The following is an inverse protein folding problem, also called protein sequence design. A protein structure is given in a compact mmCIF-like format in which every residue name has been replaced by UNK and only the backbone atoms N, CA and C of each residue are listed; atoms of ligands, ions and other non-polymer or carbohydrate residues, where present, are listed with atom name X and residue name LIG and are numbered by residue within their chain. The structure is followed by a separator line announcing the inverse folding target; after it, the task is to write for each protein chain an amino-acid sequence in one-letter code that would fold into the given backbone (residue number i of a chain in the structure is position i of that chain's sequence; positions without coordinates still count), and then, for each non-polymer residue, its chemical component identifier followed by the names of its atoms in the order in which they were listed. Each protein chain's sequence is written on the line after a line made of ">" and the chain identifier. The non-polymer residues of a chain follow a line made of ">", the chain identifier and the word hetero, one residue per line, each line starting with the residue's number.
data_IF_490066136551
#
_entry.id   IF_490066136551
#
_cell.length_a   1.000
_cell.length_b   1.000
_cell.length_c   1.000
_cell.angle_alpha   90.00
_cell.angle_beta   90.00
_cell.angle_gamma   90.00
#
_symmetry.space_group_name_H-M   'P 1'
#
loop_
_entity.id
_entity.type
_entity.pdbx_description
1 polymer ?
#
# COMPACT_ATOMS: atom_id res chain seq x y z
N UNK A 1 65.58 -8.82 -27.33
CA UNK A 1 65.12 -9.56 -26.18
C UNK A 1 64.18 -9.09 -25.41
N UNK A 2 62.72 -8.79 -25.91
CA UNK A 2 61.47 -8.29 -24.95
C UNK A 2 60.83 -9.25 -24.14
N UNK A 3 60.67 -8.85 -22.76
CA UNK A 3 60.03 -9.24 -21.98
C UNK A 3 58.10 -8.61 -21.87
N UNK A 4 57.25 -9.94 -22.36
CA UNK A 4 56.19 -9.28 -22.79
C UNK A 4 55.62 -9.36 -21.08
N UNK A 5 55.02 -8.68 -20.30
CA UNK A 5 54.54 -8.28 -19.36
C UNK A 5 53.19 -8.96 -19.33
N UNK A 6 52.58 -9.98 -18.80
CA UNK A 6 51.10 -10.85 -18.71
C UNK A 6 50.63 -10.01 -17.54
N UNK A 7 49.18 -9.53 -18.14
CA UNK A 7 48.33 -9.03 -17.08
C UNK A 7 47.47 -10.59 -16.76
N UNK A 8 47.33 -10.40 -15.21
CA UNK A 8 46.44 -11.84 -14.67
C UNK A 8 44.83 -11.22 -14.68
N UNK A 9 44.22 -11.69 -15.87
CA UNK A 9 42.67 -11.56 -15.69
C UNK A 9 42.34 -12.54 -14.76
N UNK A 10 41.75 -12.18 -13.59
CA UNK A 10 41.01 -12.60 -12.65
C UNK A 10 38.91 -12.41 -12.88
N UNK A 11 38.82 -13.64 -12.64
CA UNK A 11 36.94 -13.02 -12.50
C UNK A 11 36.66 -12.31 -12.29
N UNK A 12 34.93 -12.09 -12.42
CA UNK A 12 33.86 -12.05 -12.31
C UNK A 12 32.91 -12.17 -13.06
N UNK A 13 32.17 -12.93 -13.85
CA UNK A 13 31.00 -12.48 -14.08
C UNK A 13 30.14 -13.20 -13.01
N UNK A 14 29.59 -12.06 -12.51
CA UNK A 14 28.48 -11.66 -11.25
C UNK A 14 27.07 -11.95 -12.00
N UNK A 15 26.14 -12.98 -12.07
CA UNK A 15 25.13 -12.92 -12.13
C UNK A 15 23.89 -12.04 -11.42
N UNK A 16 23.32 -10.88 -12.97
CA UNK A 16 22.74 -10.11 -12.30
C UNK A 16 21.39 -11.12 -12.35
N UNK A 17 21.06 -11.91 -11.17
CA UNK A 17 19.67 -12.36 -10.41
C UNK A 17 18.92 -10.78 -9.92
N UNK A 18 18.33 -10.56 -11.51
CA UNK A 18 16.94 -9.73 -10.21
C UNK A 18 16.78 -10.12 -8.64
N UNK A 19 16.56 -9.63 -8.22
CA UNK A 19 16.36 -9.84 -6.61
C UNK A 19 14.46 -10.13 -7.21
N UNK A 20 13.87 -10.99 -7.26
CA UNK A 20 11.71 -10.96 -7.47
C UNK A 20 12.14 -10.55 -5.45
N UNK A 21 10.94 -9.72 -5.22
CA UNK A 21 10.95 -9.70 -3.57
C UNK A 21 9.91 -11.22 -3.43
N UNK A 22 10.29 -11.89 -2.85
CA UNK A 22 9.94 -13.51 -2.76
C UNK A 22 9.30 -12.97 -0.91
N UNK A 23 8.01 -13.28 -0.71
CA UNK A 23 7.73 -13.51 0.56
C UNK A 23 8.40 -14.34 1.59
N UNK A 24 8.51 -14.03 2.83
CA UNK A 24 9.03 -14.75 4.01
C UNK A 24 8.28 -15.86 4.28
N UNK A 25 8.41 -17.32 3.75
CA UNK A 25 7.69 -18.30 4.58
C UNK A 25 8.27 -19.07 6.06
N UNK A 26 6.99 -19.39 6.72
CA UNK A 26 7.10 -19.51 7.84
C UNK A 26 6.10 -20.72 7.98
N UNK A 27 6.47 -22.06 9.18
CA UNK A 27 5.71 -22.95 9.21
C UNK A 27 6.14 -23.12 11.05
N UNK A 28 4.63 -23.36 11.11
CA UNK A 28 4.58 -24.23 12.62
C UNK A 28 4.24 -25.71 12.23
N UNK A 29 5.01 -26.51 13.49
CA UNK A 29 5.02 -27.59 13.41
C UNK A 29 4.87 -28.25 14.53
N UNK A 30 4.19 -29.58 14.95
CA UNK A 30 3.78 -29.35 16.28
C UNK A 30 3.16 -31.23 16.16
N UNK A 31 4.30 -32.09 16.81
CA UNK A 31 4.12 -33.88 16.38
C UNK A 31 4.66 -34.28 15.37
N UNK A 32 5.36 -33.80 14.31
CA UNK A 32 5.80 -34.01 13.00
C UNK A 32 4.44 -33.78 11.99
N UNK A 33 3.48 -32.43 13.00
CA UNK A 33 2.05 -32.18 11.48
C UNK A 33 2.21 -30.65 11.03
N UNK A 34 2.15 -30.39 10.08
CA UNK A 34 2.16 -28.66 10.27
C UNK A 34 0.64 -28.29 10.44
N UNK A 35 0.49 -27.38 11.14
CA UNK A 35 -1.07 -26.70 11.19
C UNK A 35 -0.85 -25.44 10.88
N UNK A 36 0.17 -24.61 10.77
CA UNK A 36 0.14 -22.63 10.23
C UNK A 36 1.29 -22.94 8.72
N UNK A 37 1.01 -22.47 7.78
CA UNK A 37 1.71 -21.63 7.30
C UNK A 37 1.75 -20.65 6.73
N UNK A 38 2.47 -19.50 6.44
CA UNK A 38 2.74 -18.31 6.76
C UNK A 38 3.62 -17.69 5.19
N UNK A 39 3.42 -17.25 3.97
CA UNK A 39 4.41 -16.76 3.43
C UNK A 39 3.81 -15.19 3.56
N UNK A 40 4.77 -14.28 3.84
CA UNK A 40 4.60 -12.63 4.05
C UNK A 40 5.72 -11.45 3.80
N UNK A 41 5.29 -10.80 3.20
CA UNK A 41 6.27 -9.26 3.66
C UNK A 41 5.88 -8.56 4.52
N UNK A 42 6.42 -7.94 5.51
CA UNK A 42 5.94 -7.28 7.04
C UNK A 42 6.57 -5.62 6.82
N UNK A 43 6.53 -4.50 6.43
CA UNK A 43 6.92 -3.52 7.28
C UNK A 43 6.37 -2.97 8.41
N UNK A 44 7.29 -2.18 9.34
CA UNK A 44 6.75 -1.92 10.93
C UNK A 44 7.06 -0.49 10.72
N UNK A 45 6.20 0.64 11.01
CA UNK A 45 6.30 1.79 11.51
C UNK A 45 6.51 1.84 13.24
N UNK A 46 7.34 2.46 13.72
CA UNK A 46 7.28 2.50 15.31
C UNK A 46 7.42 3.97 15.83
N UNK A 47 6.46 4.51 15.99
CA UNK A 47 6.99 5.80 17.05
C UNK A 47 7.24 5.69 18.17
N UNK A 48 8.32 6.11 19.02
CA UNK A 48 9.27 5.57 19.70
C UNK A 48 10.00 7.11 20.50
N UNK A 49 10.06 6.95 21.92
CA UNK A 49 11.07 8.10 22.21
C UNK A 49 11.79 8.38 21.95
N UNK A 50 13.03 9.73 22.05
CA UNK A 50 14.48 9.76 21.30
C UNK A 50 14.38 11.42 21.78
N UNK A 51 15.48 11.48 22.90
CA UNK A 51 16.05 12.71 23.41
C UNK A 51 14.95 13.58 23.65
N UNK A 52 13.72 13.56 24.22
CA UNK A 52 13.25 14.75 24.48
C UNK A 52 12.22 15.03 23.34
N UNK A 53 11.79 14.27 22.41
CA UNK A 53 11.21 14.10 21.32
C UNK A 53 10.85 12.82 21.18
N UNK A 54 9.73 12.84 19.81
CA UNK A 54 9.06 11.27 19.00
C UNK A 54 9.91 11.16 18.34
N UNK A 55 10.23 9.91 17.78
CA UNK A 55 11.10 9.79 16.10
C UNK A 55 10.71 8.29 15.88
N UNK A 56 10.44 8.45 15.05
CA UNK A 56 9.72 7.00 13.74
C UNK A 56 10.87 5.90 12.99
N UNK A 57 10.71 4.87 14.01
CA UNK A 57 11.72 3.89 13.52
C UNK A 57 10.88 3.12 12.15
N UNK A 58 11.40 2.93 10.78
CA UNK A 58 10.89 2.15 9.88
C UNK A 58 11.88 1.05 9.78
N UNK A 59 11.34 -0.23 9.79
CA UNK A 59 12.06 -0.94 9.20
C UNK A 59 11.32 -2.54 8.99
N UNK A 60 11.98 -3.15 7.78
CA UNK A 60 11.00 -4.40 7.09
C UNK A 60 11.62 -5.98 8.12
N UNK A 61 10.29 -7.31 8.38
CA UNK A 61 11.02 -8.09 9.01
C UNK A 61 11.77 -9.04 7.73
N UNK A 62 13.18 -8.99 8.07
CA UNK A 62 14.12 -9.39 8.09
C UNK A 62 14.07 -10.74 7.70
N UNK A 63 14.90 -11.27 6.39
CA UNK A 63 15.34 -12.55 5.74
C UNK A 63 15.65 -13.22 7.24
N UNK A 64 15.94 -13.46 8.05
CA UNK A 64 16.80 -13.86 9.67
C UNK A 64 15.99 -13.98 10.20
N UNK A 65 14.30 -13.60 10.18
CA UNK A 65 13.28 -13.67 11.13
C UNK A 65 13.00 -15.30 11.37
N UNK A 66 12.45 -16.26 12.57
CA UNK A 66 12.48 -17.66 12.37
C UNK A 66 11.36 -17.78 13.86
N UNK A 67 10.55 -18.82 13.35
CA UNK A 67 9.36 -19.12 14.02
C UNK A 67 9.99 -19.66 15.41
N UNK A 68 9.45 -19.05 16.63
CA UNK A 68 9.48 -18.98 17.84
C UNK A 68 8.85 -20.16 18.29
N UNK A 69 9.86 -21.55 18.48
CA UNK A 69 9.11 -22.68 18.67
C UNK A 69 8.17 -22.73 19.97
N UNK A 70 8.86 -22.09 21.07
CA UNK A 70 8.07 -22.16 22.47
C UNK A 70 6.89 -21.37 22.29
N UNK A 71 6.58 -20.40 21.61
CA UNK A 71 5.07 -19.74 21.21
C UNK A 71 4.73 -19.99 20.37
N UNK A 72 5.07 -20.24 19.72
CA UNK A 72 4.11 -20.91 18.50
C UNK A 72 3.47 -22.34 18.93
N UNK A 73 2.55 -22.72 18.57
CA UNK A 73 1.65 -23.84 18.60
C UNK A 73 0.70 -24.00 17.54
N UNK A 74 -0.15 -25.58 17.21
CA UNK A 74 -0.88 -25.61 16.57
C UNK A 74 -2.53 -25.64 17.63
N UNK A 75 -2.27 -25.52 18.79
CA UNK A 75 -3.38 -25.70 19.56
C UNK A 75 -3.89 -26.86 19.94
N UNK A 76 -3.56 -27.20 21.21
CA UNK A 76 -4.37 -28.66 21.62
C UNK A 76 -4.38 -28.20 23.71
N UNK A 77 -5.39 -29.07 23.87
CA UNK A 77 -5.34 -28.97 25.09
C UNK A 77 -5.95 -27.72 25.51
N UNK A 78 -6.04 -27.14 26.48
CA UNK A 78 -5.71 -25.88 27.19
C UNK A 78 -5.59 -24.48 26.24
N UNK A 79 -5.21 -24.75 25.40
CA UNK A 79 -4.49 -23.71 24.17
C UNK A 79 -5.42 -23.76 23.14
N UNK A 80 -6.83 -23.34 22.83
CA UNK A 80 -7.81 -23.41 22.09
C UNK A 80 -7.65 -23.03 20.75
N UNK A 81 -6.53 -22.41 20.39
CA UNK A 81 -6.32 -21.76 19.16
C UNK A 81 -4.98 -21.21 18.98
N UNK A 82 -4.59 -22.18 17.41
CA UNK A 82 -3.41 -21.77 17.11
C UNK A 82 -2.53 -20.73 16.62
N UNK A 83 -1.35 -20.50 17.11
CA UNK A 83 -0.94 -19.34 16.92
C UNK A 83 0.92 -19.62 16.59
N UNK A 84 0.77 -18.48 15.77
CA UNK A 84 2.28 -18.52 14.40
C UNK A 84 3.03 -17.13 15.27
N UNK A 85 4.43 -17.34 16.28
CA UNK A 85 5.42 -16.36 16.65
C UNK A 85 6.73 -16.41 15.75
N UNK A 86 7.00 -15.08 14.99
CA UNK A 86 7.92 -14.89 14.25
C UNK A 86 8.82 -14.03 15.25
N UNK A 87 10.09 -14.39 15.63
CA UNK A 87 10.98 -13.98 16.41
C UNK A 87 11.92 -13.10 15.54
N UNK A 88 12.42 -11.65 15.89
CA UNK A 88 14.18 -11.40 14.59
C UNK A 88 14.27 -10.40 15.38
N UNK A 89 15.98 -9.87 15.22
CA UNK A 89 16.48 -9.16 16.11
C UNK A 89 16.71 -9.69 17.34
N UNK A 90 16.86 -8.44 18.46
CA UNK A 90 16.87 -8.31 20.34
C UNK A 90 15.92 -8.23 20.70
N UNK A 91 14.96 -9.50 20.51
CA UNK A 91 13.90 -9.67 21.00
C UNK A 91 12.68 -8.77 20.20
N UNK A 92 12.47 -9.13 18.93
CA UNK A 92 11.32 -8.13 18.28
C UNK A 92 10.73 -9.63 18.04
N UNK A 93 9.07 -9.38 18.05
CA UNK A 93 8.16 -11.06 17.26
C UNK A 93 7.13 -10.34 17.20
N UNK A 94 6.30 -10.47 15.91
CA UNK A 94 5.38 -10.88 14.85
C UNK A 94 4.43 -11.97 15.27
N UNK A 95 3.10 -12.20 16.17
CA UNK A 95 2.57 -12.83 16.45
C UNK A 95 1.17 -13.06 15.96
N UNK A 96 0.66 -14.03 14.95
CA UNK A 96 -0.46 -14.17 14.62
C UNK A 96 -1.52 -15.30 15.12
N UNK A 97 -2.59 -14.86 15.86
CA UNK A 97 -3.34 -15.80 16.61
C UNK A 97 -4.86 -16.12 16.21
N UNK A 98 -4.82 -17.17 15.45
CA UNK A 98 -5.71 -17.85 14.70
C UNK A 98 -7.10 -18.27 15.45
N UNK A 99 -8.48 -18.06 15.10
CA UNK A 99 -9.49 -18.66 15.30
C UNK A 99 -10.42 -19.47 14.37
N UNK A 100 -10.86 -20.36 14.85
CA UNK A 100 -11.48 -21.13 13.65
C UNK A 100 -13.30 -20.93 14.01
N UNK A 101 -14.16 -20.72 13.16
CA UNK A 101 -15.65 -20.78 13.01
C UNK A 101 -15.61 -22.43 12.58
N UNK A 102 -17.53 -22.41 12.66
CA UNK A 102 -17.95 -23.93 11.66
C UNK A 102 -17.54 -23.68 9.84
N UNK A 103 -16.85 -23.09 9.77
CA UNK A 103 -16.58 -23.34 8.01
C UNK A 103 -15.67 -21.92 8.06
N UNK A 104 -14.64 -21.29 8.59
CA UNK A 104 -13.98 -20.61 8.43
C UNK A 104 -12.83 -20.20 9.52
N UNK A 105 -11.70 -19.91 8.74
CA UNK A 105 -10.59 -19.67 10.19
C UNK A 105 -10.26 -17.71 9.92
N UNK A 106 -9.73 -17.33 11.09
CA UNK A 106 -9.69 -16.11 10.63
C UNK A 106 -8.22 -15.80 11.60
N UNK A 107 -7.80 -14.56 11.20
CA UNK A 107 -6.39 -14.12 12.17
C UNK A 107 -7.06 -13.20 13.19
N UNK A 108 -7.45 -13.50 14.63
CA UNK A 108 -8.15 -12.76 15.52
C UNK A 108 -7.56 -11.95 15.69
N UNK A 109 -6.07 -11.91 15.98
CA UNK A 109 -5.24 -11.07 16.42
C UNK A 109 -3.99 -11.22 15.79
N UNK A 110 -3.22 -9.57 15.64
CA UNK A 110 -2.18 -9.66 14.99
C UNK A 110 -1.50 -9.14 16.38
N UNK A 111 -0.39 -9.37 16.92
CA UNK A 111 0.52 -8.75 18.02
C UNK A 111 1.78 -8.92 17.23
N UNK A 112 2.06 -7.31 17.75
CA UNK A 112 3.96 -6.77 17.80
C UNK A 112 4.47 -6.70 19.15
N UNK A 113 5.59 -7.08 19.32
CA UNK A 113 6.31 -6.98 20.36
C UNK A 113 8.24 -6.41 19.88
N UNK A 114 8.44 -5.44 21.09
CA UNK A 114 9.61 -5.04 20.63
C UNK A 114 10.23 -4.08 21.33
N UNK A 115 11.21 -4.33 21.14
CA UNK A 115 12.44 -3.80 22.59
C UNK A 115 13.39 -2.97 21.59
N UNK A 116 13.06 -1.60 22.44
CA UNK A 116 13.57 -0.48 22.26
C UNK A 116 15.40 -0.27 22.48
N UNK A 117 15.33 -1.69 23.26
CA UNK A 117 17.19 -1.39 23.57
C UNK A 117 18.07 -2.15 22.33
N UNK A 118 17.04 -2.40 21.25
CA UNK A 118 18.11 -2.53 19.93
C UNK A 118 18.20 -1.90 19.30
N UNK A 119 19.79 -1.36 19.52
CA UNK A 119 20.09 -0.43 18.58
C UNK A 119 19.74 -0.47 17.36
N UNK A 120 20.32 -1.73 16.63
CA UNK A 120 19.68 -2.05 14.86
C UNK A 120 18.55 -1.09 14.34
N UNK A 121 17.54 -1.83 15.28
CA UNK A 121 16.23 -1.17 14.70
C UNK A 121 15.50 0.47 15.43
N UNK A 122 16.43 0.86 16.54
CA UNK A 122 16.27 1.55 17.53
C UNK A 122 17.38 2.52 17.97
N UNK A 123 18.19 2.79 16.87
CA UNK A 123 19.58 3.64 17.13
C UNK A 123 19.22 4.95 18.27
N UNK A 124 18.15 5.74 18.01
CA UNK A 124 17.92 7.02 19.16
C UNK A 124 17.67 6.66 20.59
N UNK A 125 17.05 5.02 20.78
CA UNK A 125 16.56 4.95 21.76
C UNK A 125 17.56 5.28 23.31
N UNK A 126 19.07 4.82 22.95
CA UNK A 126 19.51 4.09 23.81
C UNK A 126 20.85 5.31 24.17
N UNK A 127 20.41 6.98 23.72
CA UNK A 127 21.37 8.10 23.16
C UNK A 127 20.63 9.03 24.58
N UNK A 128 20.04 8.95 25.49
CA UNK A 128 19.70 9.83 26.21
C UNK A 128 19.77 9.76 27.86
N UNK A 129 20.14 9.89 28.74
CA UNK A 129 19.86 9.27 29.97
C UNK A 129 19.27 9.70 30.79
N UNK A 130 18.34 8.89 31.22
CA UNK A 130 17.32 8.86 32.42
C UNK A 130 15.97 8.03 32.20
N UNK A 131 15.75 7.82 31.33
CA UNK A 131 14.63 6.99 30.34
C UNK A 131 15.37 5.38 30.80
N UNK A 132 15.19 4.84 32.07
CA UNK A 132 15.06 3.47 31.72
C UNK A 132 13.52 2.63 31.25
N UNK A 133 13.73 2.88 29.53
CA UNK A 133 12.77 2.23 28.97
C UNK A 133 13.12 0.47 28.68
N UNK A 134 12.75 -0.21 29.91
CA UNK A 134 13.05 -1.54 30.49
C UNK A 134 11.84 -2.52 30.16
N UNK A 135 11.88 -2.99 29.11
CA UNK A 135 10.83 -3.87 28.76
C UNK A 135 10.64 -4.30 27.28
N UNK A 136 10.24 -5.70 27.01
CA UNK A 136 9.54 -5.30 25.45
C UNK A 136 8.21 -4.79 25.76
N UNK A 137 8.07 -3.87 24.84
CA UNK A 137 6.50 -3.32 24.60
C UNK A 137 5.59 -4.21 23.68
N UNK A 138 4.43 -4.45 23.82
CA UNK A 138 3.74 -5.19 23.22
C UNK A 138 2.16 -3.99 22.79
N UNK A 139 1.83 -4.32 21.45
CA UNK A 139 0.62 -3.92 20.74
C UNK A 139 -0.08 -4.56 20.30
N UNK A 140 -1.30 -5.17 20.15
CA UNK A 140 -2.19 -6.02 19.75
C UNK A 140 -3.11 -5.48 19.03
N UNK A 141 -3.83 -5.72 17.66
CA UNK A 141 -5.21 -4.92 17.17
C UNK A 141 -5.55 -6.28 16.17
N UNK A 142 -7.16 -6.53 15.89
CA UNK A 142 -7.70 -7.64 15.15
C UNK A 142 -7.40 -7.11 13.79
N UNK A 143 -7.32 -8.12 12.60
CA UNK A 143 -7.42 -8.18 11.69
C UNK A 143 -8.26 -8.52 10.34
N UNK A 144 -8.40 -8.18 9.17
CA UNK A 144 -9.98 -8.60 8.19
C UNK A 144 -9.47 -9.99 7.76
N UNK A 145 -7.94 -10.15 8.03
CA UNK A 145 -7.63 -11.64 7.25
C UNK A 145 -8.51 -13.11 7.50
N UNK A 146 -8.91 -13.10 6.66
CA UNK A 146 -10.15 -14.48 7.18
C UNK A 146 -10.48 -15.35 5.65
N UNK A 147 -10.27 -16.78 5.82
CA UNK A 147 -10.80 -17.68 4.83
C UNK A 147 -11.25 -18.78 5.46
N UNK A 148 -11.91 -19.52 3.96
CA UNK A 148 -13.03 -20.94 4.56
C UNK A 148 -11.65 -21.94 4.63
N UNK A 149 -12.28 -23.06 5.63
CA UNK A 149 -11.28 -23.98 5.99
C UNK A 149 -10.92 -24.39 4.84
N UNK A 150 -10.33 -25.18 4.53
CA UNK A 150 -9.65 -25.84 3.56
C UNK A 150 -8.85 -24.39 2.51
N UNK A 151 -8.82 -23.91 2.58
CA UNK A 151 -8.20 -22.81 1.95
C UNK A 151 -7.05 -22.09 1.94
N UNK A 152 -6.53 -21.75 1.09
CA UNK A 152 -5.01 -20.68 1.21
C UNK A 152 -5.97 -19.36 1.08
N UNK A 153 -5.41 -18.41 1.98
CA UNK A 153 -5.58 -16.93 2.12
C UNK A 153 -4.48 -16.61 0.90
N UNK A 154 -5.12 -15.61 0.07
CA UNK A 154 -3.89 -14.97 -0.66
C UNK A 154 -4.59 -13.34 -0.96
N UNK A 155 -3.43 -12.60 -0.69
CA UNK A 155 -3.58 -11.39 -0.65
C UNK A 155 -2.28 -10.76 -1.30
N UNK A 156 -2.15 -10.39 -2.56
CA UNK A 156 -0.73 -9.97 -3.22
C UNK A 156 -0.85 -8.03 -2.11
N UNK A 157 -2.14 -7.60 -2.48
CA UNK A 157 -2.05 -6.10 -2.06
C UNK A 157 -1.51 -5.74 -0.42
N UNK A 158 -1.28 -4.26 -0.46
CA UNK A 158 -1.02 -4.37 1.17
C UNK A 158 -2.30 -4.22 2.04
N UNK A 159 -2.01 -4.58 3.20
CA UNK A 159 -2.85 -4.66 4.22
C UNK A 159 -2.13 -3.57 5.31
N UNK A 160 -2.32 -2.76 5.86
CA UNK A 160 -2.24 -1.93 7.43
C UNK A 160 -3.02 -2.24 8.43
N UNK A 161 -2.37 -2.63 9.70
CA UNK A 161 -3.05 -2.72 10.60
C UNK A 161 -2.22 -1.80 11.99
N UNK A 162 -3.14 -0.97 12.19
CA UNK A 162 -2.94 0.35 12.98
C UNK A 162 -2.96 -0.27 14.30
N UNK A 163 -1.55 0.56 15.14
CA UNK A 163 -1.98 -0.24 16.64
C UNK A 163 -0.80 1.04 17.57
N UNK A 164 -1.82 2.01 18.41
CA UNK A 164 -1.37 3.11 18.92
C UNK A 164 -0.04 3.57 18.10
N UNK A 165 0.71 3.70 18.65
CA UNK A 165 2.48 3.72 17.89
C UNK A 165 2.79 3.17 17.03
N UNK A 166 2.22 1.90 16.62
CA UNK A 166 2.84 1.03 15.78
C UNK A 166 1.62 0.76 14.51
N UNK A 167 2.66 0.80 13.38
CA UNK A 167 1.69 0.53 11.74
C UNK A 167 2.24 -1.02 11.65
N UNK A 168 1.66 -1.68 10.98
CA UNK A 168 2.49 -2.77 10.40
C UNK A 168 1.84 -3.01 9.23
N UNK A 169 2.38 -3.49 8.05
CA UNK A 169 1.90 -3.12 6.66
C UNK A 169 2.67 -4.56 6.38
N UNK A 170 1.55 -5.64 5.86
CA UNK A 170 1.74 -6.70 5.07
C UNK A 170 1.57 -6.54 3.84
N UNK A 171 2.31 -7.46 2.98
CA UNK A 171 1.87 -7.75 1.41
C UNK A 171 2.35 -8.69 0.96
N UNK A 172 1.66 -9.35 -0.16
CA UNK A 172 2.26 -10.36 -0.51
C UNK A 172 2.08 -11.69 0.34
N UNK A 173 0.48 -11.85 1.12
CA UNK A 173 0.65 -12.66 2.06
C UNK A 173 -0.26 -13.99 1.62
N UNK A 174 0.33 -15.17 1.64
CA UNK A 174 -0.27 -16.42 1.37
C UNK A 174 -0.33 -16.87 2.86
N UNK A 175 -1.34 -17.78 3.24
CA UNK A 175 -0.99 -17.60 4.96
C UNK A 175 -2.46 -19.26 4.48
N UNK A 176 -2.17 -19.89 5.59
CA UNK A 176 -3.03 -21.04 5.74
C UNK A 176 -2.94 -21.62 7.53
N UNK A 177 -4.59 -21.74 8.33
CA UNK A 177 -4.15 -22.50 9.76
C UNK A 177 -4.95 -23.75 9.40
N UNK A 178 -4.79 -24.58 10.11
CA UNK A 178 -5.79 -25.93 10.43
C UNK A 178 -5.81 -26.48 9.26
N UNK A 179 -4.56 -27.37 8.77
CA UNK A 179 -3.94 -27.48 7.95
C UNK A 179 -4.40 -29.04 8.14
N UNK A 180 -5.08 -30.08 7.69
CA UNK A 180 -5.65 -31.07 7.76
C UNK A 180 -4.67 -32.86 6.73
N UNK A 181 -3.65 -31.92 5.58
CA UNK A 181 -3.00 -33.17 4.96
C UNK A 181 -1.54 -32.75 5.18
N UNK A 182 -1.40 -31.53 6.37
CA UNK A 182 0.53 -31.03 6.53
C UNK A 182 1.01 -30.10 4.99
N UNK A 183 -0.17 -30.09 3.99
CA UNK A 183 0.03 -29.79 2.52
C UNK A 183 -1.02 -28.46 2.58
N UNK A 184 -0.07 -27.20 1.84
CA UNK A 184 -0.91 -26.15 1.48
C UNK A 184 -2.11 -26.35 0.36
N UNK A 185 -3.37 -26.02 0.72
CA UNK A 185 -5.21 -25.95 0.02
C UNK A 185 -4.29 -25.46 -1.08
N UNK A 186 -5.09 -26.40 -2.35
CA UNK A 186 -4.92 -26.34 -3.26
C UNK A 186 -5.86 -24.86 -3.78
N UNK A 187 -6.90 -25.13 -3.17
CA UNK A 187 -8.25 -23.97 -3.49
C UNK A 187 -7.47 -22.63 -2.39
N UNK A 188 -7.53 -21.83 -3.53
CA UNK A 188 -7.32 -20.07 -2.65
C UNK A 188 -8.81 -19.53 -2.61
N UNK A 189 -8.30 -18.53 -1.29
CA UNK A 189 -8.97 -17.26 -1.02
C UNK A 189 -8.46 -16.72 -0.80
N UNK A 190 -9.06 -15.65 -2.06
CA UNK A 190 -8.52 -14.08 -2.62
C UNK A 190 -9.28 -13.63 -2.00
N UNK A 191 -7.99 -12.30 -0.87
CA UNK A 191 -8.61 -11.35 -0.43
C UNK A 191 -9.61 -10.33 -1.59
N UNK A 192 -10.96 -9.43 -0.53
CA UNK A 192 -11.27 -8.89 -1.58
C UNK A 192 -10.75 -7.39 -2.13
N UNK A 193 -9.54 -7.12 -1.64
CA UNK A 193 -8.61 -6.21 -2.35
C UNK A 193 -8.21 -6.75 -3.97
N UNK A 194 -8.02 -8.39 -3.75
CA UNK A 194 -7.38 -8.55 -5.25
C UNK A 194 -8.42 -9.00 -6.43
N UNK A 195 -9.91 -9.32 -5.77
CA UNK A 195 -11.12 -9.57 -6.40
C UNK A 195 -11.11 -8.46 -7.59
N UNK A 196 -11.17 -9.05 -8.84
CA UNK A 196 -11.44 -8.57 -9.84
C UNK A 196 -12.96 -8.11 -9.66
N UNK A 197 -13.55 -6.20 -9.28
CA UNK A 197 -14.88 -6.08 -9.53
C UNK A 197 -15.68 -7.10 -10.90
N UNK A 198 -16.66 -7.71 -10.77
CA UNK A 198 -17.41 -8.18 -11.17
C UNK A 198 -18.33 -7.26 -12.09
N UNK A 199 -17.94 -6.83 -13.23
CA UNK A 199 -18.88 -5.94 -14.13
C UNK A 199 -19.89 -6.67 -14.62
N UNK A 200 -21.17 -6.78 -14.19
CA UNK A 200 -22.16 -7.88 -15.38
C UNK A 200 -22.09 -7.22 -16.96
N UNK A 201 -22.08 -7.28 -18.00
CA UNK A 201 -21.99 -6.69 -19.13
C UNK A 201 -23.36 -7.72 -19.52
N UNK A 202 -24.48 -6.68 -19.92
CA UNK A 202 -25.14 -7.40 -20.93
C UNK A 202 -25.02 -6.67 -22.47
N UNK A 203 -24.81 -7.63 -23.29
CA UNK A 203 -24.69 -7.81 -24.77
C UNK A 203 -26.11 -7.67 -25.61
N UNK A 204 -25.88 -6.58 -26.25
CA UNK A 204 -27.46 -6.71 -27.02
C UNK A 204 -27.26 -5.92 -27.93
N UNK A 205 -27.30 -6.78 -29.43
CA UNK A 205 -27.40 -6.19 -30.94
C UNK A 205 -27.34 -4.62 -31.64
N UNK A 206 -27.43 -4.92 -31.82
CA UNK A 206 -27.18 -3.49 -32.82
C UNK A 206 -27.84 -3.72 -34.17
N UNK A 207 -29.01 -2.85 -34.13
CA UNK A 207 -29.96 -2.39 -35.69
C UNK A 207 -30.76 -0.76 -35.37
N UNK A 208 -30.04 -0.32 -36.06
CA UNK A 208 -29.92 0.72 -37.07
C UNK A 208 -31.39 1.11 -37.22
N UNK A 209 -32.26 2.31 -36.68
CA UNK A 209 -33.03 3.01 -37.61
C UNK A 209 -33.03 4.87 -37.40
N UNK A 210 -33.34 5.46 -38.06
CA UNK A 210 -33.24 6.98 -37.88
C UNK A 210 -34.70 7.64 -37.69
N UNK A 211 -34.99 8.44 -36.84
CA UNK A 211 -35.95 9.57 -36.86
C UNK A 211 -35.98 10.17 -35.19
N UNK A 212 -35.97 11.22 -35.42
CA UNK A 212 -36.40 12.23 -34.72
C UNK A 212 -37.80 12.92 -34.72
N UNK A 213 -38.57 13.51 -34.16
CA UNK A 213 -38.57 14.17 -32.86
C UNK A 213 -39.61 14.44 -31.73
N UNK A 214 -39.08 14.83 -30.28
CA UNK A 214 -39.87 15.48 -29.22
C UNK A 214 -41.27 14.64 -28.34
N UNK A 215 -41.16 14.37 -26.92
CA UNK A 215 -41.51 14.85 -26.22
C UNK A 215 -41.81 14.34 -24.39
N UNK A 216 -41.16 15.32 -23.88
CA UNK A 216 -41.03 15.10 -22.40
C UNK A 216 -41.19 14.25 -21.47
N UNK A 217 -40.31 14.47 -20.01
CA UNK A 217 -40.17 14.06 -18.93
C UNK A 217 -39.00 13.17 -18.50
N UNK A 218 -38.54 13.00 -17.35
CA UNK A 218 -36.62 12.78 -17.11
C UNK A 218 -36.80 11.21 -16.38
N UNK A 219 -36.39 10.46 -16.63
CA UNK A 219 -35.45 9.20 -16.10
C UNK A 219 -34.24 8.55 -17.24
N UNK A 220 -33.39 7.91 -16.77
CA UNK A 220 -32.76 7.77 -15.24
C UNK A 220 -30.97 7.81 -15.58
N UNK A 221 -30.76 8.13 -14.24
CA UNK A 221 -29.09 7.42 -13.99
C UNK A 221 -28.38 7.31 -15.20
N UNK A 222 -27.22 8.44 -14.94
CA UNK A 222 -26.07 8.28 -15.71
C UNK A 222 -25.17 7.23 -14.67
N UNK A 223 -24.98 6.11 -15.14
CA UNK A 223 -24.14 5.21 -14.81
C UNK A 223 -22.56 5.72 -13.62
N UNK A 224 -21.89 5.97 -12.75
CA UNK A 224 -20.84 6.27 -12.51
C UNK A 224 -19.61 6.65 -13.55
N UNK A 225 -19.62 7.84 -13.98
CA UNK A 225 -18.57 8.05 -14.93
C UNK A 225 -17.07 7.93 -14.18
N UNK A 226 -15.84 7.26 -14.85
CA UNK A 226 -15.05 7.55 -14.47
C UNK A 226 -14.69 8.76 -14.43
N UNK A 227 -13.98 9.09 -13.87
CA UNK A 227 -13.58 10.85 -13.72
C UNK A 227 -12.78 11.25 -14.59
N UNK A 228 -13.13 12.65 -15.25
CA UNK A 228 -12.57 12.95 -16.22
C UNK A 228 -10.58 13.07 -15.93
N UNK A 229 -9.91 12.26 -17.05
CA UNK A 229 -8.65 13.07 -17.70
C UNK A 229 -7.94 14.80 -16.90
N UNK A 230 -7.45 15.06 -16.46
CA UNK A 230 -7.01 16.28 -16.28
C UNK A 230 -5.27 16.30 -16.43
N UNK A 231 -5.27 17.30 -17.47
CA UNK A 231 -3.15 17.57 -17.58
C UNK A 231 -3.04 18.54 -17.01
N UNK A 232 -2.01 18.58 -15.99
CA UNK A 232 -1.17 19.55 -15.10
C UNK A 232 0.09 20.08 -15.45
N UNK A 233 0.88 20.70 -15.51
CA UNK A 233 2.26 21.16 -15.27
C UNK A 233 2.26 22.40 -14.43
N UNK A 234 3.34 22.12 -13.64
CA UNK A 234 4.19 22.77 -12.97
C UNK A 234 5.79 23.35 -13.45
N UNK A 235 5.17 24.76 -13.63
CA UNK A 235 6.91 25.07 -13.75
C UNK A 235 7.47 25.45 -12.82
N UNK A 236 8.84 25.30 -12.65
CA UNK A 236 9.63 26.16 -11.57
C UNK A 236 10.85 26.60 -11.78
N UNK A 237 11.89 27.24 -11.30
CA UNK A 237 13.07 28.48 -11.75
C UNK A 237 13.78 27.87 -12.98
N UNK A 238 13.76 26.30 -12.94
CA UNK A 238 14.53 25.75 -14.31
C UNK A 238 13.89 25.32 -15.41
N UNK A 239 12.70 25.73 -15.13
CA UNK A 239 11.28 24.85 -16.49
C UNK A 239 10.62 24.24 -15.76
N UNK A 240 9.46 23.18 -16.37
CA UNK A 240 8.90 22.39 -15.69
C UNK A 240 9.11 21.14 -14.72
N UNK A 241 8.73 20.68 -14.11
CA UNK A 241 9.18 19.99 -12.83
C UNK A 241 7.82 19.10 -12.26
N UNK A 242 6.94 19.17 -12.72
CA UNK A 242 6.10 18.55 -12.53
C UNK A 242 5.40 18.37 -13.80
N UNK A 243 4.74 16.83 -14.25
CA UNK A 243 3.83 16.82 -15.52
C UNK A 243 3.38 15.67 -14.89
N UNK A 244 1.73 15.97 -15.06
CA UNK A 244 0.89 14.95 -14.75
C UNK A 244 -0.25 14.72 -15.71
N UNK A 245 -0.56 13.77 -15.81
CA UNK A 245 -2.10 13.48 -16.75
C UNK A 245 -3.59 12.02 -15.58
N UNK A 246 -4.00 12.70 -15.18
CA UNK A 246 -4.90 11.50 -14.50
C UNK A 246 -6.48 12.25 -14.29
N UNK A 247 -6.69 11.46 -14.08
CA UNK A 247 -8.18 11.07 -13.57
C UNK A 247 -8.55 11.39 -11.64
N UNK A 248 -9.41 11.89 -10.89
CA UNK A 248 -9.77 12.01 -9.76
C UNK A 248 -10.56 12.10 -8.77
N UNK A 249 -11.17 11.21 -7.65
CA UNK A 249 -11.95 11.12 -7.19
C UNK A 249 -11.71 11.10 -5.89
N UNK A 250 -12.36 12.20 -4.77
CA UNK A 250 -12.07 12.03 -3.46
C UNK A 250 -12.67 11.44 -2.69
N UNK A 251 -12.70 10.51 -2.35
CA UNK A 251 -13.59 9.85 -0.81
C UNK A 251 -13.62 10.15 0.69
N UNK A 252 -14.56 10.93 0.98
CA UNK A 252 -14.72 11.27 2.49
C UNK A 252 -15.59 10.83 3.71
N UNK A 253 -15.29 9.95 4.45
CA UNK A 253 -16.34 9.54 5.08
C UNK A 253 -16.25 10.23 6.34
N UNK A 254 -17.57 11.01 6.61
CA UNK A 254 -18.31 11.45 8.21
C UNK A 254 -19.20 11.22 9.12
N UNK A 255 -18.87 11.58 9.89
CA UNK A 255 -20.00 11.74 11.03
C UNK A 255 -21.01 12.29 10.93
N UNK A 256 -22.35 12.22 10.58
CA UNK A 256 -23.51 13.06 10.42
C UNK A 256 -24.03 13.90 11.45
N UNK A 257 -24.89 14.33 11.84
CA UNK A 257 -25.31 15.26 13.14
C UNK A 257 -26.19 14.12 13.85
N UNK A 258 -27.20 13.34 12.95
CA UNK A 258 -27.48 11.70 13.39
C UNK A 258 -27.01 11.19 14.07
N UNK A 259 -25.28 11.15 13.97
CA UNK A 259 -25.04 10.14 14.48
C UNK A 259 -24.51 8.82 13.43
N UNK A 260 -24.85 9.32 12.00
CA UNK A 260 -24.73 8.04 11.22
C UNK A 260 -23.42 8.63 10.63
N UNK A 261 -22.42 7.57 9.73
CA UNK A 261 -21.62 7.46 9.27
C UNK A 261 -22.12 8.05 7.71
N UNK A 262 -21.58 8.91 6.86
CA UNK A 262 -22.06 9.82 5.80
C UNK A 262 -20.51 9.53 4.96
N UNK A 263 -21.31 9.93 3.44
CA UNK A 263 -19.89 9.47 2.39
C UNK A 263 -19.86 10.28 1.21
N UNK A 264 -19.13 11.23 1.54
CA UNK A 264 -18.83 12.24 0.18
C UNK A 264 -17.89 11.83 -0.78
N UNK A 265 -18.75 11.99 -1.95
CA UNK A 265 -17.76 11.63 -3.32
C UNK A 265 -17.76 12.31 -4.09
N UNK A 266 -16.67 13.11 -4.33
CA UNK A 266 -15.77 13.86 -5.10
C UNK A 266 -15.20 13.83 -6.57
N UNK A 267 -15.71 13.79 -7.43
CA UNK A 267 -14.88 13.43 -8.59
C UNK A 267 -14.71 14.75 -9.17
N UNK A 268 -13.07 15.35 -9.55
CA UNK A 268 -12.39 16.77 -9.97
C UNK A 268 -13.15 16.58 -11.08
N UNK A 269 -13.19 17.57 -11.66
CA UNK A 269 -13.73 17.90 -13.28
C UNK A 269 -12.49 18.94 -13.67
N UNK A 270 -11.57 18.40 -14.62
CA UNK A 270 -10.49 19.19 -15.00
C UNK A 270 -10.74 20.15 -15.21
N UNK A 271 -11.80 20.79 -16.44
CA UNK A 271 -11.67 22.46 -16.88
C UNK A 271 -12.07 23.15 -15.50
N UNK A 272 -11.87 22.85 -14.49
CA UNK A 272 -12.93 23.53 -13.57
C UNK A 272 -11.83 23.04 -12.33
N UNK A 273 -10.75 22.69 -12.38
CA UNK A 273 -9.53 22.10 -11.25
C UNK A 273 -8.52 23.05 -11.81
N UNK A 274 -7.89 24.06 -11.02
CA UNK A 274 -6.71 25.15 -10.39
C UNK A 274 -6.06 24.09 -10.49
N UNK A 275 -4.54 23.98 -10.77
CA UNK A 275 -3.24 23.83 -10.24
C UNK A 275 -2.38 25.05 -10.13
N UNK A 276 -1.02 24.56 -9.11
CA UNK A 276 -0.16 25.05 -8.90
C UNK A 276 0.95 23.94 -7.93
N UNK A 277 1.77 24.67 -7.93
CA UNK A 277 3.15 23.83 -7.33
C UNK A 277 4.52 24.53 -7.16
N UNK A 278 5.17 23.85 -6.51
CA UNK A 278 7.06 24.36 -6.72
C UNK A 278 7.47 23.15 -6.59
N UNK A 279 8.87 23.16 -7.29
CA UNK A 279 9.69 22.33 -7.09
C UNK A 279 11.29 23.02 -6.36
N UNK A 280 12.20 21.58 -5.58
CA UNK A 280 13.28 21.87 -5.21
C UNK A 280 14.09 20.61 -5.71
N UNK A 281 15.39 20.65 -5.60
CA UNK A 281 16.10 19.47 -6.26
C UNK A 281 15.77 18.34 -4.64
N UNK A 282 14.87 18.28 -4.30
CA UNK A 282 14.87 17.14 -3.72
C UNK A 282 13.24 17.23 -3.69
N UNK A 283 12.22 17.91 -3.74
CA UNK A 283 10.96 17.49 -3.34
C UNK A 283 10.04 18.31 -4.45
N UNK A 284 8.92 17.94 -4.74
CA UNK A 284 7.81 18.98 -5.64
C UNK A 284 6.58 18.45 -4.92
N UNK A 285 6.05 19.75 -5.25
CA UNK A 285 4.53 19.80 -5.20
C UNK A 285 3.54 20.15 -6.17
N UNK A 286 2.82 19.23 -5.87
CA UNK A 286 1.43 19.50 -7.09
C UNK A 286 -0.05 19.45 -6.43
N UNK A 287 -0.43 21.21 -6.67
CA UNK A 287 -1.41 21.47 -5.75
C UNK A 287 -2.55 21.22 -6.94
N UNK A 288 -3.39 20.85 -6.27
CA UNK A 288 -4.90 20.88 -7.24
C UNK A 288 -6.08 21.39 -6.44
N UNK A 289 -7.05 22.33 -6.84
CA UNK A 289 -8.57 23.10 -6.05
C UNK A 289 -9.54 22.84 -6.76
N UNK A 290 -10.59 21.92 -6.60
CA UNK A 290 -11.69 21.96 -7.68
C UNK A 290 -13.02 22.44 -6.31
N UNK A 291 -13.28 23.67 -6.78
CA UNK A 291 -14.25 24.05 -5.91
C UNK A 291 -13.89 24.10 -4.45
N UNK A 292 -14.18 23.69 -3.39
CA UNK A 292 -14.12 23.86 -1.87
C UNK A 292 -12.65 22.66 -1.74
N UNK A 293 -12.05 21.83 -2.37
CA UNK A 293 -11.44 20.85 -2.40
C UNK A 293 -10.13 21.11 -2.82
N UNK A 294 -9.28 20.70 -1.97
CA UNK A 294 -7.85 20.75 -2.12
C UNK A 294 -7.17 19.77 -1.93
N UNK A 295 -6.40 19.36 -2.85
CA UNK A 295 -5.04 18.19 -2.55
C UNK A 295 -3.89 18.75 -2.68
N UNK A 296 -2.58 18.12 -2.25
CA UNK A 296 -1.16 18.68 -2.47
C UNK A 296 -0.76 17.16 -2.19
N UNK A 297 -0.19 16.90 -3.43
CA UNK A 297 0.93 15.80 -3.95
C UNK A 297 1.96 16.20 -3.50
N UNK A 298 2.72 15.51 -2.93
CA UNK A 298 4.03 15.52 -2.09
C UNK A 298 5.14 14.92 -2.74
N UNK A 299 6.01 15.15 -3.45
CA UNK A 299 7.14 13.87 -4.43
C UNK A 299 8.29 14.39 -3.67
N UNK A 300 9.02 13.19 -3.30
CA UNK A 300 10.30 13.39 -3.29
C UNK A 300 11.58 12.58 -4.21
N UNK A 301 12.68 12.81 -4.18
CA UNK A 301 13.30 12.53 -4.86
C UNK A 301 14.76 11.71 -4.14
N UNK A 302 15.05 10.09 -4.35
CA UNK A 302 15.81 9.28 -3.68
C UNK A 302 17.22 9.89 -4.30
N UNK A 303 18.18 10.65 -3.99
CA UNK A 303 18.96 10.98 -4.88
C UNK A 303 19.95 9.56 -4.86
N UNK A 304 20.26 9.15 -3.87
CA UNK A 304 21.73 7.91 -4.06
C UNK A 304 21.02 6.30 -5.19
N UNK A 305 19.62 6.36 -5.42
CA UNK A 305 19.25 5.63 -6.39
C UNK A 305 18.13 6.02 -7.61
N UNK A 306 18.28 7.87 -7.95
CA UNK A 306 17.87 7.97 -8.43
C UNK A 306 16.62 7.73 -8.95
N UNK A 307 15.22 7.89 -8.26
CA UNK A 307 14.05 8.00 -8.04
C UNK A 307 13.56 8.21 -7.39
N UNK A 308 12.27 9.13 -7.92
CA UNK A 308 11.20 10.00 -7.36
C UNK A 308 9.76 9.08 -6.59
N UNK A 309 9.03 8.97 -5.81
CA UNK A 309 7.98 8.72 -6.01
C UNK A 309 7.25 9.80 -4.81
N UNK A 310 5.64 9.46 -4.56
CA UNK A 310 4.72 10.33 -3.53
C UNK A 310 5.40 10.36 -2.44
N UNK A 311 5.72 10.97 -1.50
CA UNK A 311 5.97 10.66 -0.28
C UNK A 311 4.36 10.77 0.57
N UNK A 312 4.21 11.67 0.37
CA UNK A 312 2.71 12.35 1.00
C UNK A 312 1.42 13.12 -0.15
N UNK A 313 0.37 13.02 0.49
CA UNK A 313 -1.07 13.59 0.22
C UNK A 313 -1.47 14.37 1.36
N UNK A 314 -1.71 15.14 1.13
CA UNK A 314 -2.94 16.38 1.96
C UNK A 314 -4.18 16.37 1.45
N UNK A 315 -5.13 16.33 2.11
CA UNK A 315 -6.60 16.90 1.22
C UNK A 315 -7.31 17.58 2.36
N UNK A 316 -7.79 18.95 1.89
CA UNK A 316 -9.14 19.38 2.70
C UNK A 316 -9.59 20.10 2.31
N UNK A 317 -11.12 20.04 2.50
CA UNK A 317 -12.68 20.22 1.66
C UNK A 317 -13.30 20.69 2.71
N UNK A 318 -14.48 21.15 2.63
CA UNK A 318 -15.68 21.43 2.96
C UNK A 318 -16.76 20.55 3.07
N UNK A 319 -17.48 19.49 3.76
CA UNK A 319 -18.08 18.29 3.85
C UNK A 319 -19.82 18.84 3.75
N UNK A 320 -20.24 18.08 3.11
CA UNK A 320 -22.04 18.38 3.12
C UNK A 320 -22.64 18.66 4.47
N UNK A 321 -24.00 19.09 4.21
CA UNK A 321 -24.06 20.26 5.85
C UNK A 321 -24.65 19.41 6.56
N UNK A 322 -25.03 18.50 6.58
CA UNK A 322 -25.61 17.58 7.32
C UNK A 322 -24.31 16.72 7.83
N UNK A 323 -22.90 17.00 7.70
CA UNK A 323 -22.45 16.69 8.66
C UNK A 323 -21.81 17.20 10.10
N UNK A 324 -20.88 16.49 10.97
CA UNK A 324 -21.56 17.10 12.41
C UNK A 324 -20.25 18.47 12.46
N UNK A 325 -19.09 17.94 11.34
CA UNK A 325 -17.93 19.02 11.31
C UNK A 325 -17.88 19.40 9.76
N UNK A 326 -18.24 20.09 9.64
CA UNK A 326 -18.35 20.37 7.78
C UNK A 326 -16.40 20.79 7.41
N UNK A 327 -15.33 21.32 8.40
CA UNK A 327 -14.28 21.22 7.63
C UNK A 327 -14.01 19.66 7.88
N UNK A 328 -13.24 19.90 6.96
CA UNK A 328 -12.08 18.45 7.20
C UNK A 328 -10.65 18.41 6.47
N UNK A 329 -9.60 17.69 7.37
CA UNK A 329 -8.73 17.81 6.39
C UNK A 329 -7.91 16.22 6.93
N UNK A 330 -7.12 16.08 6.19
CA UNK A 330 -6.25 15.03 6.42
C UNK A 330 -4.82 14.74 5.68
N UNK A 331 -4.02 14.08 6.38
CA UNK A 331 -2.62 14.13 5.51
C UNK A 331 -2.02 12.71 5.90
N UNK A 332 -1.16 12.36 5.14
CA UNK A 332 -0.64 11.58 4.62
C UNK A 332 1.14 11.63 4.66
N UNK A 333 2.08 11.66 5.09
CA UNK A 333 3.43 11.79 4.48
C UNK A 333 4.02 10.79 4.60
N UNK A 334 3.73 9.34 4.73
CA UNK A 334 4.49 8.10 4.62
C UNK A 334 4.18 7.30 3.36
N UNK A 335 4.06 7.89 2.01
CA UNK A 335 3.57 7.09 0.81
C UNK A 335 4.96 6.90 0.08
N UNK A 336 4.91 5.72 -0.83
CA UNK A 336 5.90 5.36 -1.61
C UNK A 336 5.50 4.67 -2.91
N UNK A 337 3.98 5.48 -3.10
CA UNK A 337 3.35 5.16 -4.66
C UNK A 337 3.90 5.85 -5.50
N UNK A 338 3.62 5.80 -6.95
CA UNK A 338 3.51 6.90 -8.31
C UNK A 338 5.04 6.83 -8.30
N UNK A 339 5.99 6.02 -8.14
CA UNK A 339 7.30 5.96 -8.08
C UNK A 339 8.05 5.75 -8.99
N UNK A 340 9.20 6.63 -9.88
CA UNK A 340 9.69 5.64 -11.43
C UNK A 340 10.93 6.41 -11.17
N UNK A 341 11.97 6.14 -11.83
CA UNK A 341 13.21 6.74 -12.47
C UNK A 341 13.23 8.41 -12.65
N UNK A 342 14.35 9.24 -12.28
CA UNK A 342 14.19 10.39 -12.44
C UNK A 342 14.74 10.35 -14.25
N UNK A 343 13.78 10.96 -14.93
CA UNK A 343 13.67 11.10 -16.48
C UNK A 343 12.62 10.57 -16.90
N UNK A 344 11.94 9.34 -16.21
CA UNK A 344 10.93 8.81 -16.66
C UNK A 344 9.54 9.17 -16.14
N UNK A 345 8.84 8.63 -16.47
CA UNK A 345 7.18 8.84 -16.16
C UNK A 345 6.65 7.54 -15.35
N UNK A 346 5.80 7.62 -14.54
CA UNK A 346 5.45 6.53 -13.76
C UNK A 346 3.87 6.71 -14.58
N UNK A 347 3.18 5.43 -15.30
CA UNK A 347 2.34 5.15 -15.79
C UNK A 347 1.30 4.28 -15.18
N UNK A 348 0.14 4.10 -14.92
CA UNK A 348 -0.89 3.20 -15.00
C UNK A 348 -2.47 3.74 -15.01
N UNK A 349 -2.90 2.90 -15.76
CA UNK A 349 -3.72 2.69 -16.08
C UNK A 349 -5.30 2.23 -15.60
N UNK A 350 -5.00 1.30 -14.89
CA UNK A 350 -5.51 0.46 -13.74
C UNK A 350 -6.07 1.77 -12.86
N UNK A 351 -7.35 1.93 -11.91
CA UNK A 351 -7.68 2.62 -10.99
C UNK A 351 -6.37 2.13 -9.59
N UNK A 352 -5.81 3.39 -9.27
CA UNK A 352 -5.54 3.56 -7.86
C UNK A 352 -5.51 4.04 -6.87
N UNK A 353 -5.49 3.47 -5.90
CA UNK A 353 -6.54 4.25 -4.62
C UNK A 353 -5.28 4.49 -3.51
N UNK A 354 -4.83 5.82 -3.40
CA UNK A 354 -4.18 6.68 -2.09
C UNK A 354 -4.94 6.38 -0.97
N UNK A 355 -4.40 5.31 0.00
CA UNK A 355 -4.92 6.08 1.19
C UNK A 355 -4.53 7.38 2.15
N UNK A 356 -5.26 8.44 2.38
CA UNK A 356 -4.69 8.92 3.23
C UNK A 356 -5.20 9.25 4.34
N UNK A 357 -6.29 9.00 5.46
CA UNK A 357 -6.99 8.35 6.23
C UNK A 357 -7.89 7.56 6.48
N UNK A 358 -8.42 6.55 7.45
CA UNK A 358 -9.28 5.88 7.43
C UNK A 358 -10.42 6.39 6.88
N UNK A 359 -10.60 7.69 6.90
CA UNK A 359 -11.91 8.35 6.49
C UNK A 359 -11.37 9.41 5.05
N UNK A 360 -10.36 8.81 4.52
CA UNK A 360 -10.31 10.05 2.91
C UNK A 360 -9.36 8.92 2.48
N UNK A 361 -9.82 8.67 1.01
CA UNK A 361 -9.27 7.88 -0.01
C UNK A 361 -9.51 9.12 -1.26
N UNK A 362 -7.87 8.77 -1.99
CA UNK A 362 -8.14 9.63 -3.36
C UNK A 362 -7.69 7.93 -4.61
N UNK A 363 -8.66 8.35 -4.95
CA UNK A 363 -8.61 7.39 -6.46
C UNK A 363 -7.89 8.02 -7.78
N UNK A 364 -6.97 6.87 -8.14
CA UNK A 364 -6.66 7.53 -9.34
C UNK A 364 -6.81 7.19 -10.65
N UNK A 365 -6.78 7.67 -11.54
CA UNK A 365 -7.64 6.97 -13.00
C UNK A 365 -6.77 7.31 -14.26
N UNK A 366 -6.43 6.48 -15.07
CA UNK A 366 -5.25 6.36 -16.03
C UNK A 366 -4.21 7.67 -15.78
N UNK A 367 -3.59 7.34 -14.46
CA UNK A 367 -1.98 8.32 -13.88
C UNK A 367 -0.78 7.99 -15.16
N UNK A 368 -0.86 9.14 -14.99
CA UNK A 368 0.97 9.37 -16.04
C UNK A 368 1.55 10.79 -15.35
N UNK A 369 2.69 10.38 -14.60
CA UNK A 369 3.25 11.35 -13.52
C UNK A 369 4.43 11.32 -13.81
N UNK A 370 5.49 12.68 -14.01
CA UNK A 370 6.85 12.92 -13.72
C UNK A 370 7.35 14.03 -12.98
N UNK A 371 8.26 14.06 -12.44
CA UNK A 371 8.87 15.31 -11.58
C UNK A 371 10.01 15.09 -11.67
N UNK A 372 10.91 16.13 -11.34
CA UNK A 372 11.74 16.55 -11.04
C UNK A 372 12.41 16.90 -12.36
N UNK A 373 13.02 16.13 -13.62
CA UNK A 373 13.88 16.22 -14.64
C UNK A 373 12.84 15.86 -15.58
N UNK A 374 12.49 16.56 -16.49
CA UNK A 374 11.27 16.85 -17.49
C UNK A 374 11.66 17.58 -18.81
N UNK A 375 12.66 16.78 -20.16
CA UNK A 375 13.04 17.59 -20.75
C UNK A 375 12.01 18.21 -22.15
N UNK A 376 11.60 19.25 -22.44
CA UNK A 376 10.76 19.61 -23.90
C UNK A 376 9.35 19.66 -23.11
N UNK A 377 8.98 19.94 -22.04
CA UNK A 377 7.85 19.65 -21.30
C UNK A 377 6.88 18.14 -21.94
N UNK A 378 7.51 17.30 -22.03
CA UNK A 378 6.50 16.30 -22.56
C UNK A 378 7.20 15.16 -21.35
N UNK A 379 6.07 13.96 -21.48
CA UNK A 379 6.81 12.64 -20.40
C UNK A 379 8.39 12.20 -21.33
N UNK A 380 9.18 11.58 -20.67
CA UNK A 380 10.10 10.93 -20.47
C UNK A 380 9.55 9.28 -20.85
N UNK A 381 10.53 8.44 -20.76
CA UNK A 381 10.49 7.08 -20.96
C UNK A 381 9.71 6.30 -19.61
N UNK A 382 8.50 5.50 -19.86
CA UNK A 382 6.96 5.02 -19.18
C UNK A 382 7.93 3.84 -18.43
N UNK A 383 7.21 4.13 -17.19
CA UNK A 383 7.46 2.86 -16.29
C UNK A 383 6.16 2.63 -15.55
N UNK A 384 5.62 1.09 -16.19
CA UNK A 384 3.97 0.96 -15.98
C UNK A 384 4.11 0.30 -14.59
N UNK A 385 2.77 0.27 -13.93
CA UNK A 385 2.09 -0.06 -12.71
C UNK A 385 2.03 -1.42 -13.11
N UNK A 386 2.39 -2.18 -11.80
CA UNK A 386 2.29 -3.85 -11.75
C UNK A 386 1.27 -4.00 -12.08
N UNK A 387 -0.11 -3.00 -11.61
CA UNK A 387 -1.76 -3.41 -11.71
C UNK A 387 -1.64 -3.61 -13.63
N UNK A 388 -1.05 -2.82 -14.80
CA UNK A 388 -1.60 -2.79 -15.44
C UNK A 388 -1.20 -4.40 -16.37
N UNK A 389 0.16 -4.74 -15.91
CA UNK A 389 1.29 -5.80 -16.01
C UNK A 389 -0.12 -6.94 -15.90
N UNK A 390 -0.60 -7.62 -14.93
CA UNK A 390 -1.63 -8.04 -14.58
C UNK A 390 -3.04 -8.10 -15.72
N UNK A 391 -3.18 -7.17 -16.19
CA UNK A 391 -4.25 -7.12 -17.37
C UNK A 391 -4.04 -7.53 -18.46
N UNK A 392 -3.10 -7.57 -19.08
CA UNK A 392 -2.08 -8.14 -20.67
C UNK A 392 -3.07 -9.53 -20.27
N UNK A 393 -4.24 -9.39 -21.03
CA UNK A 393 -5.19 -10.95 -21.55
C UNK A 393 -3.96 -11.50 -22.68
N UNK A 394 -3.00 -12.49 -22.44
CA UNK A 394 -2.93 -13.07 -23.62
C UNK A 394 -3.69 -13.35 -24.45
N UNK A 395 -3.52 -13.09 -25.68
CA UNK A 395 -4.41 -13.95 -26.78
C UNK A 395 -4.18 -15.26 -26.98
N UNK A 396 -5.36 -16.33 -26.91
CA UNK A 396 -4.38 -17.66 -26.88
C UNK A 396 -5.48 -17.53 -28.64
N UNK A 397 -4.46 -17.93 -29.63
CA UNK A 397 -4.20 -18.74 -30.22
C UNK A 397 -4.92 -19.69 -30.81
#
# INVERSE_FOLDING_TARGET
>A
MARPRVPVLLAAAAALLGFLQTSFSFEVKESGKICITADLLVNFSVEYPAKGHQEMANFALPQTGTVLLHNSTCGKGDAPTPVLVIGFGMGQSLSLKFMKTSNQYRVEELTFSYNLSDAAFFPSASAGGEVKIQGTMEVSQKTDIQANLGTRYQCISTDQVNMKNVNVTLSNVTLEAYLVNNTLSVNEYECTRDKPMTTIATTTARQTTSQVPTTTSPAPTTLPQNPAVGKYNVTGKNGTCVLASMGLQLNVSYESKDGKTGLDVLNFIPSNTSFSGNCDNSSAFLNLTFGKAKLIFHFVRNTSIEKFFLQGVTVSTTLPPEAKKPQFEAVNNSMSELGASVGNSYMCNAEETLLVTQGAFVNLFSVQVQVFKIDGDKFGAVEECQLDENNMLIPII
#
